data_IF_338214576101
#
_entry.id   IF_338214576101
#
_cell.length_a   1.000
_cell.length_b   1.000
_cell.length_c   1.000
_cell.angle_alpha   90.00
_cell.angle_beta   90.00
_cell.angle_gamma   90.00
#
_symmetry.space_group_name_H-M   'P 1'
#
loop_
_entity.id
_entity.type
_entity.pdbx_description
1 polymer ?
#
# COMPACT_ATOMS: atom_id res chain seq x y z
N UNK A 1 -1.42 -21.13 -24.72
CA UNK A 1 -0.69 -21.66 -24.41
C UNK A 1 -0.26 -20.63 -23.62
N UNK A 2 -0.45 -20.66 -22.00
CA UNK A 2 -0.23 -20.20 -21.10
C UNK A 2 0.89 -20.72 -20.61
N UNK A 3 2.12 -19.73 -20.44
CA UNK A 3 3.40 -20.22 -20.24
C UNK A 3 3.07 -20.23 -18.53
N UNK A 4 3.44 -21.28 -18.10
CA UNK A 4 3.27 -21.80 -16.71
C UNK A 4 4.42 -20.54 -15.67
N UNK A 5 4.06 -19.56 -14.89
CA UNK A 5 4.90 -19.24 -14.34
C UNK A 5 6.12 -19.53 -13.38
N UNK A 6 7.58 -19.89 -13.93
CA UNK A 6 8.63 -20.50 -13.00
C UNK A 6 8.28 -20.08 -12.01
N UNK A 7 8.25 -20.42 -11.01
CA UNK A 7 8.20 -20.67 -9.55
C UNK A 7 9.92 -19.71 -8.85
N UNK A 8 10.89 -19.44 -9.92
CA UNK A 8 11.81 -19.23 -9.68
C UNK A 8 12.80 -17.81 -8.67
N UNK A 9 11.62 -17.04 -8.52
CA UNK A 9 12.17 -15.70 -7.83
C UNK A 9 11.36 -15.69 -6.55
N UNK A 10 11.21 -16.77 -5.60
CA UNK A 10 10.62 -16.45 -4.29
C UNK A 10 11.40 -15.47 -3.45
N UNK A 11 11.37 -14.10 -4.06
CA UNK A 11 11.97 -13.40 -2.94
C UNK A 11 11.54 -12.76 -1.69
N UNK A 12 12.35 -13.18 -0.90
CA UNK A 12 11.49 -13.53 1.06
C UNK A 12 10.88 -11.97 0.86
N UNK A 13 9.81 -12.58 1.41
CA UNK A 13 8.87 -11.69 2.39
C UNK A 13 9.03 -10.63 2.62
N UNK A 14 9.70 -10.39 3.76
CA UNK A 14 11.25 -9.53 4.45
C UNK A 14 11.43 -8.58 3.54
N UNK A 15 11.76 -8.85 2.15
CA UNK A 15 12.79 -8.09 1.66
C UNK A 15 11.92 -6.95 0.82
N UNK A 16 10.37 -7.51 0.28
CA UNK A 16 9.21 -6.58 -0.50
C UNK A 16 8.36 -5.78 0.34
N UNK A 17 8.53 -6.71 1.53
CA UNK A 17 7.27 -5.35 2.74
C UNK A 17 7.89 -5.02 3.35
N UNK A 18 7.28 -3.60 3.60
CA UNK A 18 7.56 -2.62 4.51
C UNK A 18 8.24 -3.20 6.13
N UNK A 19 9.30 -2.35 6.32
CA UNK A 19 10.04 -2.83 7.49
C UNK A 19 9.01 -2.63 9.19
N UNK A 20 8.43 -3.76 9.48
CA UNK A 20 7.52 -3.47 10.19
C UNK A 20 7.65 -2.37 11.74
N UNK A 21 9.43 -1.94 12.37
CA UNK A 21 9.99 -1.39 13.17
C UNK A 21 9.33 0.07 12.47
N UNK A 22 9.09 0.63 11.28
CA UNK A 22 8.93 2.03 11.07
C UNK A 22 7.80 2.61 12.00
N UNK A 23 6.62 1.43 12.10
CA UNK A 23 4.97 1.91 12.55
C UNK A 23 5.83 2.36 14.22
N UNK A 24 6.88 1.06 14.75
CA UNK A 24 7.01 1.30 15.95
C UNK A 24 7.51 2.48 16.40
N UNK A 25 8.26 3.19 15.62
CA UNK A 25 9.21 3.88 15.49
C UNK A 25 8.61 5.40 15.16
N UNK A 26 7.37 5.22 14.92
CA UNK A 26 6.37 6.86 14.18
C UNK A 26 6.30 7.06 13.02
N UNK A 27 7.18 6.56 12.35
CA UNK A 27 7.94 6.83 11.14
C UNK A 27 6.58 6.87 10.02
N UNK A 28 5.82 5.66 9.91
CA UNK A 28 4.78 5.17 9.16
C UNK A 28 3.73 5.27 10.22
N UNK A 29 2.81 5.79 9.49
CA UNK A 29 1.22 5.52 9.73
C UNK A 29 0.32 4.33 9.30
N UNK A 30 -0.08 4.00 10.75
CA UNK A 30 -0.98 2.57 10.27
C UNK A 30 -2.19 2.74 9.40
N UNK A 31 -2.61 2.29 8.52
CA UNK A 31 -3.62 2.52 7.52
C UNK A 31 -4.44 1.07 6.96
N UNK A 32 -5.72 1.31 7.06
CA UNK A 32 -6.48 0.02 6.85
C UNK A 32 -7.60 -0.01 5.62
N UNK A 33 -7.33 -1.27 4.93
CA UNK A 33 -8.45 -1.46 3.89
C UNK A 33 -10.14 -0.84 4.17
N UNK A 34 -10.42 -0.24 3.71
CA UNK A 34 -11.91 0.23 3.64
C UNK A 34 -11.74 1.38 5.00
N UNK A 35 -10.70 1.91 5.57
CA UNK A 35 -10.67 3.05 5.99
C UNK A 35 -10.77 4.50 4.72
N UNK A 36 -11.28 5.22 6.05
CA UNK A 36 -11.87 6.87 5.06
C UNK A 36 -11.10 7.82 5.65
N UNK A 37 -9.63 8.27 4.97
CA UNK A 37 -8.96 9.15 5.49
C UNK A 37 -9.84 10.61 4.84
N UNK A 38 -9.58 11.60 5.70
CA UNK A 38 -9.56 13.09 5.88
C UNK A 38 -11.81 13.36 5.36
N UNK A 39 -12.05 12.11 5.70
CA UNK A 39 -13.47 11.81 4.67
C UNK A 39 -13.77 12.28 3.67
N UNK A 40 -12.70 11.72 2.81
CA UNK A 40 -12.75 11.84 1.23
C UNK A 40 -12.13 11.12 0.26
N UNK A 41 -11.11 10.03 1.07
CA UNK A 41 -10.34 9.26 0.46
C UNK A 41 -10.51 7.74 0.74
N UNK A 42 -11.37 6.78 0.56
CA UNK A 42 -11.58 5.30 0.80
C UNK A 42 -10.29 4.58 0.32
N UNK A 43 -9.66 3.95 1.63
CA UNK A 43 -8.75 2.95 1.17
C UNK A 43 -8.94 1.77 0.79
N UNK A 44 -8.38 1.59 -0.58
CA UNK A 44 -8.94 0.02 -1.49
C UNK A 44 -7.91 -1.07 -1.13
N UNK A 45 -6.16 -0.87 -1.72
CA UNK A 45 -5.44 -1.55 -1.80
C UNK A 45 -3.90 -0.80 -1.64
N UNK A 46 -2.98 -1.44 -1.13
CA UNK A 46 -1.59 -1.17 -0.61
C UNK A 46 -1.25 -1.11 -2.27
N UNK A 47 -0.34 -0.10 -2.86
CA UNK A 47 0.75 -0.24 -4.18
C UNK A 47 2.22 -0.45 -3.65
N UNK A 48 2.67 0.21 -2.69
CA UNK A 48 3.92 -0.25 -2.03
C UNK A 48 4.29 0.98 -1.11
N UNK A 49 5.50 0.92 -0.52
CA UNK A 49 5.99 1.48 0.30
C UNK A 49 7.31 2.00 -0.24
N UNK A 50 8.43 3.25 0.32
CA UNK A 50 9.44 3.69 0.07
C UNK A 50 10.06 4.03 1.49
N UNK A 51 11.46 4.20 1.08
CA UNK A 51 12.61 4.83 1.73
C UNK A 51 11.81 6.20 3.14
N UNK A 52 10.28 6.60 2.88
CA UNK A 52 10.01 7.29 4.03
C UNK A 52 8.39 7.65 3.77
N UNK A 53 7.65 6.52 3.13
CA UNK A 53 6.13 6.83 3.19
C UNK A 53 5.55 5.36 2.53
N UNK A 54 4.52 5.19 2.92
CA UNK A 54 3.60 4.01 2.07
C UNK A 54 2.56 4.66 1.39
N UNK A 55 2.46 4.12 -0.05
CA UNK A 55 1.65 4.24 -1.21
C UNK A 55 0.39 3.23 -1.05
N UNK A 56 -0.31 4.20 -1.50
CA UNK A 56 -2.23 3.06 -1.70
C UNK A 56 -3.11 3.81 -2.43
N UNK A 57 -3.57 2.64 -2.57
CA UNK A 57 -4.70 3.00 -3.78
C UNK A 57 -6.26 3.36 -2.92
N UNK A 58 -6.80 4.58 -3.65
CA UNK A 58 -8.13 5.17 -2.66
C UNK A 58 -8.90 5.67 -3.75
N UNK A 59 -10.25 5.33 -3.54
CA UNK A 59 -11.58 6.04 -4.13
C UNK A 59 -11.95 7.25 -3.67
N UNK A 60 -11.51 8.35 -4.56
CA UNK A 60 -12.01 9.74 -3.86
C UNK A 60 -13.39 9.85 -3.75
N UNK A 61 -14.62 10.21 -2.82
CA UNK A 61 -15.49 9.91 -2.23
C UNK A 61 -16.35 11.33 -3.12
N UNK A 62 -15.38 12.65 -3.48
CA UNK A 62 -16.16 13.72 -4.30
C UNK A 62 -15.45 13.65 -5.46
N UNK A 63 -14.64 13.03 -5.89
CA UNK A 63 -14.10 12.97 -7.34
C UNK A 63 -14.62 11.84 -7.87
N UNK A 64 -15.12 10.80 -7.10
CA UNK A 64 -15.56 9.72 -7.94
C UNK A 64 -14.13 8.88 -9.17
N UNK A 65 -13.34 9.18 -8.83
CA UNK A 65 -12.03 8.90 -9.49
C UNK A 65 -11.08 7.76 -8.11
N UNK A 66 -10.25 6.96 -8.85
CA UNK A 66 -9.06 6.36 -8.18
C UNK A 66 -7.75 7.38 -8.43
N UNK A 67 -7.34 7.26 -6.88
CA UNK A 67 -6.14 7.83 -6.68
C UNK A 67 -4.82 7.22 -5.83
N UNK A 68 -3.72 7.67 -5.94
CA UNK A 68 -2.99 7.43 -5.43
C UNK A 68 -2.45 8.30 -4.43
N UNK A 69 -2.73 8.10 -2.83
CA UNK A 69 -2.39 8.76 -1.98
C UNK A 69 -0.89 8.34 -1.27
N UNK A 70 0.25 9.33 -0.97
CA UNK A 70 1.73 9.19 -0.31
C UNK A 70 0.91 9.68 0.93
N UNK A 71 1.52 8.61 1.94
CA UNK A 71 1.01 9.15 3.40
C UNK A 71 2.63 8.34 4.09
#
# INVERSE_FOLDING_TARGET
WGDFVDSDGEGDIEEVSEPSGRYEEGLYYPVCIGEVLLSRYCIQHKLGHGGFSTVWMAHGLLSKKDVALKI
#
